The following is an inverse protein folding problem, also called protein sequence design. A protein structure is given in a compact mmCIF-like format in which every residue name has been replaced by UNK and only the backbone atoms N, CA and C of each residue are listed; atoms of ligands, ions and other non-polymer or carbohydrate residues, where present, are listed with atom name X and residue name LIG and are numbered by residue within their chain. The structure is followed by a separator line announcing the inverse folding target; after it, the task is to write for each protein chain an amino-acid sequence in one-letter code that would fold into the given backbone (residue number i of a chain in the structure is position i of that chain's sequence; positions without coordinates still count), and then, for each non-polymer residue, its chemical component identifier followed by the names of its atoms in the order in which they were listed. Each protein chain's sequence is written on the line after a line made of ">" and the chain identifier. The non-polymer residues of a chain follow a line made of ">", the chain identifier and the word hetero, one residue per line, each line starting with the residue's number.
data_IF_280946171620
#
_entry.id   IF_280946171620
#
_cell.length_a   1.000
_cell.length_b   1.000
_cell.length_c   1.000
_cell.angle_alpha   90.00
_cell.angle_beta   90.00
_cell.angle_gamma   90.00
#
_symmetry.space_group_name_H-M   'P 1'
#
loop_
_entity.id
_entity.type
_entity.pdbx_description
1 polymer ?
#
# COMPACT_ATOMS: atom_id res chain seq x y z
N UNK A 1 -1.56 -26.90 -4.36
CA UNK A 1 -2.11 -26.03 -2.88
C UNK A 1 0.11 -24.94 -3.15
N UNK A 2 0.18 -23.69 -2.36
CA UNK A 2 1.53 -22.66 -2.69
C UNK A 2 1.83 -24.10 -1.29
N UNK A 3 3.45 -23.93 -1.38
CA UNK A 3 4.04 -24.56 -0.32
C UNK A 3 4.49 -23.08 0.46
N UNK A 4 4.47 -23.19 1.98
CA UNK A 4 4.68 -22.60 3.03
C UNK A 4 6.07 -21.81 2.58
N UNK A 5 6.86 -22.19 2.12
CA UNK A 5 8.28 -21.96 1.59
C UNK A 5 8.64 -21.06 0.69
N UNK A 6 7.48 -21.03 0.07
CA UNK A 6 8.03 -20.17 -1.16
C UNK A 6 6.78 -18.74 -0.58
N UNK A 7 6.50 -17.98 0.68
CA UNK A 7 5.33 -17.17 1.07
C UNK A 7 6.59 -15.68 1.54
N UNK A 8 7.22 -14.86 1.06
CA UNK A 8 7.59 -14.01 1.25
C UNK A 8 6.63 -13.08 2.17
N UNK A 9 7.18 -12.63 3.11
CA UNK A 9 6.65 -11.55 4.64
C UNK A 9 7.72 -11.15 4.78
N UNK A 10 7.03 -9.60 4.99
CA UNK A 10 8.13 -8.67 5.83
C UNK A 10 7.93 -8.19 6.95
N UNK A 11 8.89 -7.44 7.90
CA UNK A 11 9.17 -7.09 8.99
C UNK A 11 8.04 -5.58 8.77
N UNK A 12 6.50 -5.55 8.65
CA UNK A 12 6.20 -4.04 8.66
C UNK A 12 6.31 -2.73 9.84
N UNK A 13 7.07 -1.82 9.50
CA UNK A 13 7.03 -1.47 10.56
C UNK A 13 6.40 0.54 10.20
N UNK A 14 5.40 0.51 9.00
CA UNK A 14 4.86 1.40 8.59
C UNK A 14 5.48 2.49 8.01
N UNK A 15 6.80 2.07 7.31
CA UNK A 15 7.47 2.76 6.36
C UNK A 15 7.16 2.97 5.00
N UNK A 16 7.50 3.81 3.82
CA UNK A 16 6.86 3.54 2.31
C UNK A 16 8.06 2.44 1.77
N UNK A 17 8.92 1.18 2.35
CA UNK A 17 10.09 0.64 1.92
C UNK A 17 9.39 -0.37 1.19
N UNK A 18 9.56 -0.53 0.01
CA UNK A 18 9.39 -1.75 -1.20
C UNK A 18 10.37 -2.22 -1.28
N UNK A 19 10.56 -3.79 -1.08
CA UNK A 19 11.76 -4.67 -1.89
C UNK A 19 11.22 -5.68 -2.95
N UNK A 20 11.57 -5.78 -3.83
CA UNK A 20 11.89 -6.83 -4.72
C UNK A 20 11.90 -8.40 -4.19
N UNK A 21 11.35 -9.46 -4.42
CA UNK A 21 11.21 -10.76 -4.22
C UNK A 21 12.39 -11.53 -5.32
N UNK A 22 13.36 -11.53 -5.43
CA UNK A 22 14.29 -12.01 -6.70
C UNK A 22 14.14 -13.64 -6.75
N UNK A 23 13.93 -14.55 -6.02
CA UNK A 23 14.85 -16.14 -5.73
C UNK A 23 13.15 -16.88 -4.65
N UNK A 24 13.26 -17.95 -5.35
CA UNK A 24 12.59 -18.72 -3.91
C UNK A 24 13.18 -18.52 -2.83
N UNK A 25 11.97 -18.45 -1.44
CA UNK A 25 12.54 -18.29 -0.33
C UNK A 25 12.77 -19.55 0.45
N UNK A 26 14.42 -19.58 1.02
CA UNK A 26 14.84 -20.41 1.25
C UNK A 26 13.97 -20.97 2.58
N UNK A 27 13.43 -21.83 2.74
CA UNK A 27 12.46 -22.05 3.83
C UNK A 27 13.72 -23.03 5.34
N UNK A 28 14.63 -22.95 4.66
CA UNK A 28 15.31 -23.59 6.16
C UNK A 28 16.08 -22.67 6.81
N UNK A 29 16.02 -21.20 7.10
CA UNK A 29 16.34 -20.58 7.39
C UNK A 29 14.84 -19.10 7.70
N UNK A 30 13.78 -19.57 8.41
CA UNK A 30 12.70 -18.87 8.76
C UNK A 30 13.24 -17.49 9.01
N UNK A 31 14.27 -16.83 9.89
CA UNK A 31 14.59 -15.75 10.07
C UNK A 31 15.19 -14.90 9.00
N UNK A 32 15.54 -15.71 8.01
CA UNK A 32 15.69 -15.04 6.50
C UNK A 32 14.94 -14.34 6.08
N UNK A 33 13.58 -14.23 5.97
CA UNK A 33 12.51 -13.58 5.63
C UNK A 33 12.62 -12.09 6.42
N UNK A 34 12.78 -12.72 7.59
CA UNK A 34 12.69 -11.06 8.36
C UNK A 34 13.40 -10.29 8.69
N UNK A 35 14.62 -11.07 8.40
CA UNK A 35 16.27 -10.05 8.17
C UNK A 35 16.03 -9.51 6.62
N UNK A 36 15.67 -10.43 5.89
CA UNK A 36 15.83 -9.82 4.69
C UNK A 36 15.07 -8.35 4.14
N UNK A 37 13.50 -8.34 4.96
CA UNK A 37 12.68 -7.86 4.49
C UNK A 37 12.71 -6.89 6.03
N UNK A 38 13.52 -6.50 6.85
CA UNK A 38 13.47 -5.87 7.81
C UNK A 38 12.68 -3.87 6.94
N UNK A 39 11.92 -3.69 8.03
CA UNK A 39 11.60 -2.29 7.95
C UNK A 39 10.77 -1.95 6.13
N UNK A 40 9.71 -3.17 5.87
CA UNK A 40 9.74 -3.13 4.85
C UNK A 40 7.50 -3.06 4.82
N UNK A 41 6.91 -2.61 4.14
CA UNK A 41 5.67 -2.50 4.09
C UNK A 41 5.30 -2.72 2.76
N UNK A 42 5.86 -3.42 1.83
CA UNK A 42 5.50 -3.58 0.41
C UNK A 42 6.43 -4.58 0.07
N UNK A 43 5.76 -5.98 -1.10
CA UNK A 43 6.69 -6.91 -1.72
C UNK A 43 6.55 -6.87 -3.27
N UNK A 44 7.56 -6.70 -3.88
CA UNK A 44 7.11 -6.65 -5.58
C UNK A 44 7.70 -8.71 -5.84
N UNK A 45 6.56 -8.58 -6.61
CA UNK A 45 7.84 -10.47 -7.97
C UNK A 45 6.74 -10.33 -8.80
N UNK A 46 7.71 -11.01 -10.13
CA UNK A 46 7.17 -11.71 -11.02
C UNK A 46 7.53 -13.03 -11.72
N UNK A 47 7.78 -13.45 -9.95
CA UNK A 47 8.41 -14.93 -10.34
C UNK A 47 6.84 -15.89 -9.82
N UNK A 48 6.44 -16.95 -10.49
CA UNK A 48 5.95 -17.99 -10.50
C UNK A 48 6.28 -18.45 -9.16
N UNK A 49 5.07 -19.09 -8.21
CA UNK A 49 4.86 -19.78 -7.19
C UNK A 49 5.76 -19.08 -5.87
N UNK A 50 5.91 -18.11 -5.88
CA UNK A 50 6.14 -17.13 -4.78
C UNK A 50 4.61 -16.62 -4.27
N UNK A 51 4.51 -16.75 -3.24
CA UNK A 51 3.29 -15.72 -2.48
C UNK A 51 3.86 -14.56 -1.95
N UNK A 52 3.37 -13.66 -1.77
CA UNK A 52 3.61 -12.29 -0.75
C UNK A 52 2.40 -12.24 0.38
N UNK A 53 2.95 -11.93 1.65
CA UNK A 53 2.10 -12.00 2.46
C UNK A 53 2.43 -10.92 3.15
N UNK A 54 1.25 -9.95 3.64
CA UNK A 54 1.26 -8.87 4.33
C UNK A 54 0.31 -8.65 5.73
N UNK A 55 0.26 -8.45 7.07
CA UNK A 55 -1.02 -8.27 7.73
C UNK A 55 -1.09 -7.31 8.67
N UNK A 56 -2.38 -7.22 8.59
CA UNK A 56 -3.20 -6.08 9.05
C UNK A 56 -4.15 -6.24 10.02
N UNK A 57 -4.54 -4.87 10.53
CA UNK A 57 -6.05 -4.85 11.40
C UNK A 57 -6.90 -4.33 10.77
N UNK A 58 -6.81 -2.87 10.75
CA UNK A 58 -7.16 -1.68 10.41
C UNK A 58 -6.79 -1.19 9.25
N UNK A 59 -5.14 -1.09 8.95
CA UNK A 59 -4.78 -0.38 8.37
C UNK A 59 -4.82 -1.36 6.63
N UNK A 60 -5.02 -0.24 5.55
CA UNK A 60 -4.84 -0.78 4.13
C UNK A 60 -4.30 -1.65 3.87
N UNK A 61 -4.71 -2.59 2.86
CA UNK A 61 -3.91 -3.66 1.92
C UNK A 61 -3.97 -3.36 0.95
N UNK A 62 -3.01 -3.76 0.10
CA UNK A 62 -3.34 -2.89 -1.48
C UNK A 62 -2.52 -4.17 -1.74
N UNK A 63 -3.45 -4.83 -2.86
CA UNK A 63 -2.83 -5.99 -4.00
C UNK A 63 -3.05 -5.32 -5.40
N UNK A 64 -1.64 -5.55 -5.78
CA UNK A 64 -1.25 -5.12 -7.41
C UNK A 64 -1.49 -5.96 -7.85
N UNK A 65 -1.71 -5.92 -9.12
CA UNK A 65 -1.42 -7.21 -10.06
C UNK A 65 -0.97 -6.23 -11.74
N UNK A 66 -0.34 -6.52 -12.14
CA UNK A 66 0.16 -6.11 -13.99
C UNK A 66 -0.16 -7.55 -14.70
N UNK A 67 -1.39 -7.77 -15.70
CA UNK A 67 -1.84 -9.01 -16.05
C UNK A 67 -0.84 -9.07 -17.71
N UNK A 68 -0.69 -7.81 -17.94
CA UNK A 68 1.10 -7.84 -19.39
C UNK A 68 2.06 -8.48 -18.87
N UNK A 69 2.74 -7.88 -17.90
CA UNK A 69 4.18 -7.90 -16.97
C UNK A 69 4.28 -9.10 -16.14
N UNK A 70 3.33 -9.71 -15.49
CA UNK A 70 2.30 -10.84 -14.65
C UNK A 70 3.71 -10.25 -13.36
N UNK A 71 3.20 -9.46 -13.34
CA UNK A 71 3.84 -8.64 -11.51
C UNK A 71 2.65 -8.50 -11.00
N UNK A 72 3.38 -8.99 -9.77
CA UNK A 72 2.37 -9.06 -8.15
C UNK A 72 2.59 -8.04 -7.25
N UNK A 73 2.40 -6.92 -6.79
CA UNK A 73 2.78 -6.73 -5.33
C UNK A 73 1.33 -6.59 -4.39
N UNK A 74 2.36 -6.58 -3.18
CA UNK A 74 1.14 -6.64 -1.97
C UNK A 74 1.86 -5.63 -1.13
N UNK A 75 1.04 -4.51 -0.43
CA UNK A 75 1.16 -3.49 0.33
C UNK A 75 0.41 -3.34 1.65
N UNK A 76 1.10 -2.77 2.80
CA UNK A 76 0.66 -2.87 3.87
C UNK A 76 0.83 -0.79 4.10
N UNK A 77 -0.05 -0.10 3.64
CA UNK A 77 -0.41 0.90 3.78
C UNK A 77 -1.17 1.17 5.20
N UNK A 78 -0.27 1.85 6.13
CA UNK A 78 -0.80 2.48 7.56
C UNK A 78 -1.14 3.64 7.20
N UNK A 79 -1.42 4.40 8.63
CA UNK A 79 -1.37 5.80 8.28
C UNK A 79 -0.38 6.87 7.86
N UNK A 80 0.99 6.12 8.61
CA UNK A 80 1.65 6.54 8.24
C UNK A 80 2.61 6.52 6.54
N UNK A 81 2.41 5.19 5.94
CA UNK A 81 2.72 4.46 4.77
C UNK A 81 1.41 5.18 3.59
N UNK A 82 0.21 5.76 4.24
CA UNK A 82 -0.54 6.55 3.39
C UNK A 82 -0.06 7.88 2.81
N UNK A 83 0.23 8.59 4.24
CA UNK A 83 0.90 10.05 4.18
C UNK A 83 2.36 10.19 3.50
N UNK A 84 3.06 8.65 3.50
CA UNK A 84 4.47 8.95 2.55
C UNK A 84 4.20 8.14 0.96
N UNK A 85 2.71 8.17 0.88
CA UNK A 85 2.80 7.71 -0.73
C UNK A 85 2.79 6.07 -0.75
N UNK A 86 2.81 5.49 -0.16
CA UNK A 86 3.39 4.15 -0.21
C UNK A 86 3.08 3.53 -1.49
N UNK A 87 1.27 3.55 -1.76
CA UNK A 87 0.78 3.20 -2.93
C UNK A 87 1.65 3.65 -4.43
N UNK A 88 1.69 4.86 -4.12
CA UNK A 88 2.67 5.34 -5.25
C UNK A 88 4.10 5.06 -5.64
N UNK A 89 4.84 4.63 -4.22
CA UNK A 89 6.17 3.74 -4.59
C UNK A 89 6.00 2.66 -5.01
N UNK A 90 4.43 1.56 -4.39
CA UNK A 90 4.71 0.71 -5.38
C UNK A 90 4.55 0.48 -7.06
N UNK A 91 3.50 1.25 -7.59
CA UNK A 91 3.81 1.76 -8.50
C UNK A 91 5.22 2.16 -9.32
N UNK A 92 5.55 3.02 -8.85
CA UNK A 92 7.35 3.37 -9.02
C UNK A 92 7.66 2.05 -9.44
N UNK A 93 8.14 1.11 -8.56
CA UNK A 93 8.58 -0.04 -8.38
C UNK A 93 8.26 -0.82 -9.51
N UNK A 94 6.90 -1.31 -9.49
CA UNK A 94 6.38 -2.15 -10.20
C UNK A 94 7.17 -1.65 -12.32
N UNK A 95 6.86 -0.22 -11.99
CA UNK A 95 7.48 0.56 -13.67
C UNK A 95 8.91 -0.15 -13.55
N UNK A 96 10.09 0.73 -12.39
CA UNK A 96 11.45 0.41 -12.42
C UNK A 96 12.30 -0.72 -12.91
N UNK A 97 11.29 -1.51 -12.16
CA UNK A 97 11.91 -3.47 -11.96
C UNK A 97 11.13 -4.13 -12.42
N UNK A 98 10.07 -3.88 -13.98
CA UNK A 98 9.16 -4.88 -14.66
C UNK A 98 9.18 -4.00 -15.67
N UNK A 99 9.16 -2.91 -15.70
CA UNK A 99 8.39 -1.96 -16.67
C UNK A 99 7.06 -1.76 -16.88
N UNK A 100 6.41 -1.92 -15.81
CA UNK A 100 5.08 -1.86 -16.17
C UNK A 100 4.23 -0.60 -16.28
N UNK A 101 3.33 -0.88 -17.30
CA UNK A 101 2.65 0.39 -17.38
C UNK A 101 1.63 0.49 -16.35
N UNK A 102 1.40 1.60 -16.12
CA UNK A 102 0.57 1.95 -15.00
C UNK A 102 -1.15 1.56 -15.32
N UNK A 103 -1.12 1.88 -16.19
CA UNK A 103 -2.62 1.68 -17.47
C UNK A 103 -3.33 0.33 -17.12
N UNK A 104 -2.47 -0.36 -17.58
CA UNK A 104 -2.07 -1.78 -17.37
C UNK A 104 -2.32 -2.83 -15.46
N UNK A 105 -1.76 -2.16 -14.56
CA UNK A 105 -2.03 -2.13 -13.26
C UNK A 105 -3.22 -1.95 -12.90
N UNK A 106 -3.66 -3.16 -12.12
CA UNK A 106 -5.03 -3.68 -11.56
C UNK A 106 -5.00 -3.29 -10.04
N UNK A 107 -5.46 -2.36 -8.79
CA UNK A 107 -5.32 -2.06 -7.76
C UNK A 107 -6.30 -2.91 -7.15
N UNK A 108 -6.48 -3.93 -6.31
CA UNK A 108 -7.54 -4.30 -4.94
C UNK A 108 -7.21 -3.78 -4.00
N UNK A 109 -8.33 -2.69 -3.28
CA UNK A 109 -7.77 -1.94 -1.60
C UNK A 109 -8.49 -2.82 -0.76
N UNK A 110 -8.08 -4.20 -0.10
CA UNK A 110 -8.93 -4.56 0.88
C UNK A 110 -9.59 -4.17 1.64
N UNK A 111 -10.52 -4.79 2.86
CA UNK A 111 -11.61 -4.31 3.46
C UNK A 111 -10.22 -3.57 4.67
N UNK A 112 -10.52 -2.25 5.17
CA UNK A 112 -9.72 -1.86 6.21
C UNK A 112 -10.64 -0.53 6.87
N UNK A 113 -10.29 0.13 8.26
CA UNK A 113 -10.59 1.12 8.62
C UNK A 113 -11.33 2.19 7.72
N UNK A 114 -12.34 2.41 7.58
CA UNK A 114 -12.90 3.60 6.71
C UNK A 114 -13.43 5.25 7.99
N UNK A 115 -13.18 6.04 6.83
CA UNK A 115 -13.31 7.59 7.46
C UNK A 115 -14.55 7.40 8.54
N UNK A 116 -15.21 6.66 8.28
CA UNK A 116 -16.63 6.83 9.66
C UNK A 116 -16.08 6.58 10.98
N UNK A 117 -14.39 5.65 11.04
CA UNK A 117 -13.94 5.59 12.16
C UNK A 117 -12.75 6.07 12.30
N UNK A 118 -11.99 6.28 11.52
CA UNK A 118 -10.68 6.73 11.84
C UNK A 118 -10.45 7.82 11.89
N UNK A 119 -10.49 8.39 13.35
CA UNK A 119 -10.50 9.67 13.91
C UNK A 119 -9.07 9.71 14.57
N UNK A 120 -8.75 11.25 14.15
CA UNK A 120 -7.45 11.56 14.76
C UNK A 120 -7.02 12.88 15.05
N UNK A 121 -6.10 13.24 15.98
CA UNK A 121 -5.86 14.62 16.39
C UNK A 121 -5.04 15.01 15.49
N UNK A 122 -4.83 16.60 15.48
CA UNK A 122 -4.36 17.80 14.91
C UNK A 122 -2.50 17.23 14.66
N UNK A 123 -2.01 16.42 15.65
CA UNK A 123 -1.07 15.93 15.34
C UNK A 123 -0.74 15.08 14.12
N UNK A 124 -1.98 14.33 13.74
CA UNK A 124 -1.83 13.59 12.30
C UNK A 124 -2.48 14.43 11.24
N UNK A 125 -3.98 15.04 11.39
CA UNK A 125 -4.45 15.52 10.48
C UNK A 125 -3.66 16.76 9.96
N UNK A 126 -2.61 17.86 10.82
CA UNK A 126 -2.19 18.59 10.19
C UNK A 126 -1.25 17.87 8.74
N UNK A 127 0.18 16.89 9.05
CA UNK A 127 0.84 16.51 8.12
C UNK A 127 -0.30 15.97 6.79
N UNK A 128 -1.52 15.30 7.37
CA UNK A 128 -2.14 15.19 6.03
C UNK A 128 -2.45 16.42 5.53
N UNK A 129 -3.18 17.05 5.71
CA UNK A 129 -3.61 18.16 5.34
C UNK A 129 -2.45 18.64 3.84
N UNK A 130 -1.23 19.30 4.53
CA UNK A 130 -0.24 19.66 4.33
C UNK A 130 0.16 19.10 3.05
N UNK A 131 0.40 17.28 2.97
CA UNK A 131 0.59 16.79 2.02
C UNK A 131 -0.35 16.54 0.65
N UNK A 132 -1.66 16.37 1.25
CA UNK A 132 -2.81 16.36 0.11
C UNK A 132 -3.31 17.40 -0.06
N UNK A 133 -3.23 18.78 0.50
CA UNK A 133 -4.32 19.99 0.20
C UNK A 133 -4.13 20.40 -1.32
N UNK A 134 -3.47 19.93 -2.20
CA UNK A 134 -3.60 20.15 -3.59
C UNK A 134 -4.04 19.26 -4.22
N UNK A 135 -4.34 18.27 -3.52
CA UNK A 135 -6.50 17.26 -4.17
C UNK A 135 -7.31 18.06 -3.94
N UNK A 136 -8.19 17.59 -5.10
CA UNK A 136 -9.66 18.33 -5.05
C UNK A 136 -10.31 17.13 -4.36
N UNK A 137 -11.27 17.93 -3.69
CA UNK A 137 -11.74 17.54 -2.23
C UNK A 137 -11.56 17.50 -1.17
N UNK A 138 -10.38 17.81 -1.02
CA UNK A 138 -9.63 17.64 0.35
C UNK A 138 -10.22 17.94 1.51
N UNK A 139 -11.18 19.33 1.79
CA UNK A 139 -12.12 19.57 2.23
C UNK A 139 -12.78 18.32 2.74
N UNK A 140 -13.32 17.75 1.78
CA UNK A 140 -14.27 16.37 2.28
C UNK A 140 -13.77 15.08 2.61
N UNK A 141 -12.38 15.33 2.19
CA UNK A 141 -11.46 13.71 2.97
C UNK A 141 -11.06 13.85 4.21
N UNK A 142 -11.19 15.35 4.42
CA UNK A 142 -9.87 15.54 6.32
C UNK A 142 -11.40 16.74 7.09
N UNK A 143 -11.98 16.01 7.37
CA UNK A 143 -13.15 16.51 8.11
C UNK A 143 -13.16 16.82 9.28
N UNK A 144 -13.20 17.72 10.14
CA UNK A 144 -13.31 18.09 11.34
C UNK A 144 -14.95 17.70 12.24
N UNK A 145 -14.99 16.77 13.00
CA UNK A 145 -16.00 16.46 13.98
C UNK A 145 -16.61 17.74 14.57
N UNK A 146 -17.50 17.56 14.54
CA UNK A 146 -18.45 18.54 15.14
C UNK A 146 -18.39 18.36 16.98
N UNK A 147 -17.90 19.52 17.58
CA UNK A 147 -17.99 19.10 19.08
C UNK A 147 -16.58 18.15 19.71
N UNK A 148 -16.03 18.29 18.46
CA UNK A 148 -14.75 17.04 19.32
C UNK A 148 -13.43 18.41 18.98
N UNK A 149 -12.39 17.88 19.35
CA UNK A 149 -11.07 18.30 18.43
C UNK A 149 -10.25 16.74 18.33
N UNK A 150 -11.03 16.60 17.04
CA UNK A 150 -10.96 15.64 16.00
C UNK A 150 -11.19 15.41 14.39
N UNK A 151 -10.38 15.03 13.64
CA UNK A 151 -11.07 14.92 12.24
C UNK A 151 -11.06 13.53 11.81
N UNK A 152 -12.02 13.50 10.85
CA UNK A 152 -12.12 12.04 10.44
C UNK A 152 -11.53 12.39 8.83
N UNK A 153 -10.63 11.40 8.75
CA UNK A 153 -9.85 11.11 7.59
C UNK A 153 -10.26 10.08 6.57
N UNK A 154 -10.74 9.94 5.10
CA UNK A 154 -10.90 9.45 4.10
C UNK A 154 -9.69 8.51 3.56
N UNK A 155 -8.49 7.68 4.43
CA UNK A 155 -7.08 7.32 3.73
C UNK A 155 -7.69 6.61 2.37
N UNK A 156 -8.39 5.58 2.41
CA UNK A 156 -9.15 5.20 1.17
C UNK A 156 -9.21 5.57 -0.44
N UNK A 157 -10.02 6.79 0.05
CA UNK A 157 -9.86 7.43 -0.95
C UNK A 157 -8.84 8.65 -1.73
N UNK A 158 -8.19 8.99 -0.63
CA UNK A 158 -7.02 9.30 -0.50
C UNK A 158 -5.88 8.77 -1.69
N UNK A 159 -5.82 7.33 -1.32
CA UNK A 159 -4.97 6.32 -1.83
C UNK A 159 -5.59 6.09 -3.77
N UNK A 160 -7.19 6.09 -3.56
CA UNK A 160 -7.82 5.85 -5.14
C UNK A 160 -7.20 7.05 -5.61
N UNK A 161 -7.30 8.26 -5.19
CA UNK A 161 -7.09 9.48 -5.66
C UNK A 161 -6.30 9.95 -6.72
N UNK A 162 -4.72 9.64 -5.59
CA UNK A 162 -3.25 9.46 -6.21
C UNK A 162 -2.67 8.23 -6.63
N UNK A 163 -3.39 7.29 -7.00
CA UNK A 163 -3.01 5.70 -7.51
C UNK A 163 -3.88 6.92 -9.16
N UNK A 164 -5.17 6.92 -8.94
CA UNK A 164 -5.40 7.42 -10.69
C UNK A 164 -4.42 9.04 -10.54
N UNK A 165 -3.91 9.69 -10.51
CA UNK A 165 -3.44 10.73 -10.40
C UNK A 165 -2.05 10.33 -11.20
N UNK A 166 -1.25 9.06 -10.85
CA UNK A 166 -0.30 8.06 -11.04
C UNK A 166 -0.49 7.39 -12.32
N UNK A 167 -1.81 7.15 -12.86
CA UNK A 167 -1.88 6.82 -14.34
C UNK A 167 -2.65 4.84 -14.26
N UNK A 168 -2.75 5.09 -12.89
CA UNK A 168 -4.17 3.87 -13.16
C UNK A 168 -5.33 4.56 -13.32
N UNK A 169 -6.18 3.02 -14.16
CA UNK A 169 -7.32 3.90 -14.46
C UNK A 169 -8.36 3.57 -13.13
N UNK A 170 -9.28 4.43 -12.96
CA UNK A 170 -10.22 4.35 -12.60
C UNK A 170 -11.12 3.01 -11.93
N UNK A 171 -11.62 2.61 -13.70
CA UNK A 171 -11.89 1.15 -13.28
C UNK A 171 -11.05 0.15 -12.88
N UNK A 172 -9.96 0.13 -12.87
CA UNK A 172 -8.63 -0.82 -12.49
C UNK A 172 -8.82 -0.47 -10.60
N UNK A 173 -9.08 0.21 -10.09
CA UNK A 173 -9.42 0.31 -8.76
C UNK A 173 -10.41 0.27 -7.77
N UNK A 174 -10.50 -1.13 -7.48
CA UNK A 174 -11.35 -1.72 -6.78
C UNK A 174 -11.47 -1.91 -5.59
#
# INVERSE_FOLDING_TARGET
>A
GINYINIAKPNQAHTKNIKRVNAKVNADEPDFNLMKYNETDGLITNHRDIALATTNADCILMLFFDPVKRVIANVHSGWKGTLQRISIEAVKKMKEEYNCDPKDIICCICPSIRKCHFKVHKDVQKPYYNEFKDLEKIDELIVPIQGEDRWSIDTVEINKIILEQKGLKAENII
#
